data_IF_647979717954
#
_entry.id   IF_647979717954
#
_cell.length_a   1.000
_cell.length_b   1.000
_cell.length_c   1.000
_cell.angle_alpha   90.00
_cell.angle_beta   90.00
_cell.angle_gamma   90.00
#
_symmetry.space_group_name_H-M   'P 1'
#
loop_
_entity.id
_entity.type
_entity.pdbx_description
1 polymer ?
#
# COMPACT_ATOMS: atom_id res chain seq x y z
N UNK A 1 -37.93 6.28 -28.59
CA UNK A 1 -38.16 4.89 -28.09
C UNK A 1 -37.19 5.56 -26.77
N UNK A 2 -37.45 5.64 -25.19
CA UNK A 2 -37.25 5.58 -24.07
C UNK A 2 -36.73 4.28 -23.49
N UNK A 3 -35.28 4.50 -23.06
CA UNK A 3 -34.54 3.08 -22.46
C UNK A 3 -35.29 2.57 -21.68
N UNK A 4 -35.98 1.77 -21.32
CA UNK A 4 -36.27 1.08 -19.81
C UNK A 4 -35.53 1.66 -18.54
N UNK A 5 -36.47 2.07 -17.55
CA UNK A 5 -35.55 2.64 -16.02
C UNK A 5 -34.97 1.42 -16.29
N UNK A 6 -34.92 -0.35 -16.30
CA UNK A 6 -33.76 -0.78 -15.72
C UNK A 6 -32.51 -0.83 -16.76
N UNK A 7 -32.47 -0.42 -18.08
CA UNK A 7 -31.10 0.26 -18.60
C UNK A 7 -30.84 0.81 -18.20
N UNK A 8 -31.10 2.40 -17.42
CA UNK A 8 -30.17 3.24 -17.17
C UNK A 8 -29.66 2.90 -15.56
N UNK A 9 -30.78 2.23 -14.92
CA UNK A 9 -29.72 1.44 -13.72
C UNK A 9 -28.99 0.38 -13.86
N UNK A 10 -28.66 -0.27 -15.00
CA UNK A 10 -27.72 -1.36 -15.40
C UNK A 10 -26.55 -0.12 -15.28
N UNK A 11 -26.47 0.55 -16.37
CA UNK A 11 -25.39 1.22 -16.50
C UNK A 11 -24.96 2.38 -15.76
N UNK A 12 -25.52 2.57 -14.18
CA UNK A 12 -25.35 3.48 -13.50
C UNK A 12 -24.21 2.16 -12.16
N UNK A 13 -24.61 0.99 -12.88
CA UNK A 13 -23.76 0.24 -11.96
C UNK A 13 -22.52 -0.04 -12.33
N UNK A 14 -22.04 0.23 -13.56
CA UNK A 14 -20.57 0.38 -14.17
C UNK A 14 -19.72 1.78 -14.09
N UNK A 15 -20.25 2.50 -13.44
CA UNK A 15 -19.68 3.43 -13.49
C UNK A 15 -18.17 2.92 -12.53
N UNK A 16 -16.98 3.10 -13.38
CA UNK A 16 -16.05 1.92 -12.64
C UNK A 16 -15.07 2.96 -11.56
N UNK A 17 -15.27 2.69 -10.27
CA UNK A 17 -14.52 3.43 -9.43
C UNK A 17 -12.95 3.97 -9.55
N UNK A 18 -12.94 5.37 -9.93
CA UNK A 18 -11.71 5.94 -10.30
C UNK A 18 -11.08 5.96 -9.18
N UNK A 19 -9.49 5.51 -8.77
CA UNK A 19 -9.30 5.55 -7.42
C UNK A 19 -7.75 6.88 -8.05
N UNK A 20 -7.92 7.86 -6.82
CA UNK A 20 -6.83 8.31 -6.76
C UNK A 20 -5.91 8.41 -5.74
N UNK A 21 -4.53 7.98 -6.44
CA UNK A 21 -3.49 7.37 -5.75
C UNK A 21 -2.29 8.85 -5.23
N UNK A 22 -2.01 8.86 -4.17
CA UNK A 22 -1.13 9.55 -3.96
C UNK A 22 0.41 8.93 -3.94
N UNK A 23 1.50 9.69 -3.73
CA UNK A 23 2.99 9.85 -3.50
C UNK A 23 2.93 9.39 -2.11
N UNK A 24 3.92 9.02 -1.54
CA UNK A 24 4.39 8.87 0.16
C UNK A 24 4.33 10.21 0.51
N UNK A 25 5.43 11.04 -0.20
CA UNK A 25 5.53 12.73 0.34
C UNK A 25 4.51 13.13 0.16
N UNK A 26 3.73 13.30 -0.62
CA UNK A 26 2.29 13.98 -0.98
C UNK A 26 0.58 13.62 0.33
N UNK A 27 1.33 12.77 1.06
CA UNK A 27 0.18 12.45 2.29
C UNK A 27 0.80 13.11 3.48
N UNK A 28 -0.33 13.89 3.70
CA UNK A 28 -0.52 14.87 4.75
C UNK A 28 -1.39 14.15 6.32
N UNK A 29 -0.85 14.41 6.92
CA UNK A 29 -1.66 14.15 8.31
C UNK A 29 -3.20 14.56 8.48
N UNK A 30 -3.57 13.79 8.71
CA UNK A 30 -5.62 13.87 8.55
C UNK A 30 -5.92 13.11 7.65
N UNK A 31 -4.97 13.04 6.15
CA UNK A 31 -6.19 12.95 5.22
C UNK A 31 -6.19 11.04 4.60
N UNK A 32 -7.28 10.63 4.21
CA UNK A 32 -7.39 9.39 3.98
C UNK A 32 -7.10 9.25 2.80
N UNK A 33 -6.20 8.13 2.19
CA UNK A 33 -5.36 7.94 0.71
C UNK A 33 -5.09 6.39 0.39
N UNK A 34 -5.17 7.08 -0.80
CA UNK A 34 -4.53 5.48 -1.82
C UNK A 34 -3.26 5.83 -2.10
N UNK A 35 -2.78 4.26 -2.09
CA UNK A 35 -1.75 4.79 -2.61
C UNK A 35 -0.87 3.19 -3.04
N UNK A 36 0.46 2.96 -3.65
CA UNK A 36 1.49 1.80 -4.09
C UNK A 36 2.53 1.97 -3.45
N UNK A 37 2.78 1.38 -3.15
CA UNK A 37 4.36 0.92 -2.86
C UNK A 37 5.26 -0.27 -2.18
N UNK A 38 6.54 -0.44 -2.36
CA UNK A 38 7.60 -1.48 -2.21
C UNK A 38 7.36 -2.11 -0.60
N UNK A 39 7.40 -3.33 0.19
CA UNK A 39 7.57 -3.52 1.16
C UNK A 39 9.21 -4.09 0.82
N UNK A 40 9.77 -2.89 2.27
CA UNK A 40 10.66 -2.86 2.40
C UNK A 40 11.27 -3.97 3.83
N UNK A 41 10.05 -3.55 4.57
CA UNK A 41 10.53 -4.45 6.12
C UNK A 41 8.97 -4.93 6.37
N UNK A 42 9.08 -6.29 7.13
CA UNK A 42 7.52 -6.44 7.91
C UNK A 42 7.24 -7.12 9.13
N UNK A 43 6.46 -6.98 10.33
CA UNK A 43 6.08 -8.20 10.82
C UNK A 43 5.46 -9.24 11.20
N UNK A 44 5.41 -10.08 11.15
CA UNK A 44 4.44 -11.03 11.56
C UNK A 44 3.34 -10.60 11.79
N UNK A 45 2.22 -10.90 11.03
CA UNK A 45 0.46 -10.85 12.25
C UNK A 45 0.81 -11.59 13.20
N UNK A 46 0.04 -10.63 14.27
CA UNK A 46 -0.03 -10.98 15.97
C UNK A 46 -1.14 -9.83 16.36
N UNK A 47 -1.81 -10.81 17.51
CA UNK A 47 -2.76 -10.32 18.76
C UNK A 47 -2.01 -9.18 19.08
N UNK A 48 -2.89 -7.64 18.97
CA UNK A 48 -2.29 -6.83 19.92
C UNK A 48 -2.47 -6.71 21.19
N UNK A 49 -1.44 -6.38 22.09
CA UNK A 49 -2.04 -6.91 23.85
C UNK A 49 -2.97 -5.97 24.34
N UNK A 50 -3.57 -4.67 23.74
CA UNK A 50 -4.22 -3.86 23.93
C UNK A 50 -5.74 -3.70 23.98
N UNK A 51 -6.04 -4.42 22.77
CA UNK A 51 -7.19 -4.76 21.79
C UNK A 51 -7.32 -6.45 21.33
N UNK A 52 -8.13 -6.84 21.04
CA UNK A 52 -8.85 -8.00 20.29
C UNK A 52 -8.17 -8.08 19.17
N UNK A 53 -7.97 -6.63 18.16
CA UNK A 53 -7.65 -6.83 16.96
C UNK A 53 -6.44 -7.44 16.84
N UNK A 54 -6.17 -8.17 15.71
CA UNK A 54 -5.15 -8.74 15.02
C UNK A 54 -4.49 -7.20 14.13
N UNK A 55 -3.41 -7.49 14.66
CA UNK A 55 -2.48 -6.49 13.36
C UNK A 55 -0.68 -6.68 13.01
N UNK A 56 -0.78 -6.07 12.22
CA UNK A 56 0.61 -6.03 11.28
C UNK A 56 1.63 -4.81 10.80
N UNK A 57 2.93 -4.83 10.83
CA UNK A 57 3.07 -3.29 10.58
C UNK A 57 4.26 -3.56 9.25
N UNK A 58 3.98 -2.65 8.15
CA UNK A 58 5.00 -2.82 7.41
C UNK A 58 5.51 -1.55 7.05
N UNK A 59 6.90 -1.22 6.59
CA UNK A 59 7.82 -0.26 6.38
C UNK A 59 7.69 -0.52 4.80
N UNK A 60 7.25 1.02 4.12
CA UNK A 60 7.24 0.94 2.70
C UNK A 60 8.14 2.28 2.47
N UNK A 61 7.95 2.01 1.29
CA UNK A 61 9.19 3.51 0.12
C UNK A 61 8.26 3.06 -1.12
N UNK A 62 8.32 4.33 -1.59
CA UNK A 62 7.61 4.64 -3.29
C UNK A 62 9.18 5.88 -3.74
N UNK A 63 8.58 5.78 -4.80
CA UNK A 63 9.55 6.47 -6.14
C UNK A 63 10.12 8.07 -5.38
N UNK A 64 9.06 8.51 -4.49
CA UNK A 64 9.15 9.94 -3.62
C UNK A 64 9.86 9.38 -2.26
N UNK A 65 9.92 8.68 -1.89
CA UNK A 65 10.93 8.50 -0.82
C UNK A 65 12.32 8.87 -0.93
N UNK A 66 12.91 9.78 0.06
CA UNK A 66 14.41 10.14 0.07
C UNK A 66 15.15 9.09 0.39
N UNK A 67 16.82 9.54 0.11
CA UNK A 67 17.84 8.55 -0.03
C UNK A 67 18.75 9.57 0.32
N UNK A 68 19.31 9.01 1.52
CA UNK A 68 20.26 9.53 1.96
C UNK A 68 21.78 9.55 1.45
N UNK A 69 22.68 10.32 2.14
CA UNK A 69 23.84 10.68 1.30
C UNK A 69 24.73 9.08 1.27
N UNK A 70 24.09 7.80 2.21
CA UNK A 70 24.77 6.91 2.07
C UNK A 70 23.99 5.61 1.28
N UNK A 71 22.93 6.13 0.60
CA UNK A 71 22.11 5.22 -0.12
C UNK A 71 21.04 4.66 0.69
N UNK A 72 20.67 5.32 1.94
CA UNK A 72 19.74 4.59 2.78
C UNK A 72 18.24 5.12 2.58
N UNK A 73 17.27 4.48 2.09
CA UNK A 73 15.74 4.74 1.68
C UNK A 73 15.23 4.90 2.31
N UNK A 74 13.92 6.37 2.83
CA UNK A 74 13.37 6.87 4.22
C UNK A 74 12.17 5.99 3.62
N UNK A 75 11.82 5.28 4.45
CA UNK A 75 10.49 4.47 4.46
C UNK A 75 9.46 5.21 5.71
N UNK A 76 8.09 4.91 5.37
CA UNK A 76 7.19 5.06 6.05
C UNK A 76 6.34 3.82 7.08
N UNK A 77 5.85 3.51 8.05
CA UNK A 77 4.95 2.65 8.55
C UNK A 77 3.78 2.55 8.41
N UNK A 78 3.36 1.52 7.93
CA UNK A 78 2.20 1.09 8.33
C UNK A 78 1.37 0.10 8.74
N UNK A 79 0.46 0.56 9.38
CA UNK A 79 -0.01 -0.13 10.82
C UNK A 79 -1.41 -1.06 9.82
N UNK A 80 -1.69 -1.90 9.71
CA UNK A 80 -2.87 -2.93 9.25
C UNK A 80 -3.31 -3.27 10.24
N UNK A 81 -4.95 -3.47 10.56
CA UNK A 81 -5.82 -3.60 11.88
C UNK A 81 -6.93 -4.62 11.23
N UNK A 82 -6.84 -5.53 11.44
CA UNK A 82 -8.05 -6.89 11.30
C UNK A 82 -8.51 -7.15 12.51
N UNK A 83 -10.10 -8.12 12.51
CA UNK A 83 -10.35 -8.84 13.03
C UNK A 83 -10.32 -10.43 13.48
N UNK A 84 -9.73 -10.46 11.86
CA UNK A 84 -9.22 -12.15 11.57
C UNK A 84 -7.69 -11.74 11.10
N UNK A 85 -7.06 -12.79 11.81
CA UNK A 85 -5.32 -12.58 10.86
C UNK A 85 -5.30 -13.26 9.70
N UNK A 86 -6.26 -13.90 8.95
CA UNK A 86 -6.52 -13.89 7.41
C UNK A 86 -6.66 -12.57 6.63
N UNK A 87 -7.38 -12.07 7.30
CA UNK A 87 -7.40 -10.10 6.70
C UNK A 87 -6.67 -9.64 6.54
N UNK A 88 -4.90 -9.75 7.43
CA UNK A 88 -4.09 -9.24 7.50
C UNK A 88 -3.01 -9.56 6.25
N UNK A 89 -2.40 -8.60 5.13
CA UNK A 89 -1.18 -8.58 4.80
C UNK A 89 0.09 -9.60 5.26
N UNK A 90 0.17 -10.45 4.61
CA UNK A 90 1.47 -11.31 4.83
C UNK A 90 2.19 -11.19 3.73
N UNK A 91 3.37 -10.30 3.90
CA UNK A 91 4.51 -10.40 3.39
C UNK A 91 5.51 -11.18 3.28
N UNK A 92 5.90 -12.26 1.96
CA UNK A 92 6.41 -13.24 2.29
C UNK A 92 7.94 -13.06 1.97
N UNK A 93 7.76 -11.73 1.01
CA UNK A 93 9.11 -11.67 0.46
C UNK A 93 9.37 -9.62 0.43
N UNK A 94 10.19 -9.40 0.92
CA UNK A 94 11.10 -7.98 0.90
C UNK A 94 10.98 -7.67 -0.80
N UNK A 95 10.38 -6.05 -0.90
CA UNK A 95 10.45 -5.81 -2.58
C UNK A 95 8.65 -6.19 -3.05
N UNK A 96 7.86 -7.41 -2.67
CA UNK A 96 6.62 -7.19 -3.28
C UNK A 96 5.52 -5.46 -3.10
N UNK A 97 4.93 -5.65 -4.23
CA UNK A 97 4.31 -4.13 -4.28
C UNK A 97 3.18 -4.45 -3.42
N UNK A 98 2.40 -3.56 -2.58
CA UNK A 98 1.76 -3.04 -1.88
C UNK A 98 0.65 -2.21 -2.42
N UNK A 99 -0.72 -2.54 -2.87
CA UNK A 99 -1.56 -1.49 -2.65
C UNK A 99 -2.40 -1.25 -1.78
N UNK A 100 -3.03 0.07 -1.45
CA UNK A 100 -3.67 0.25 -0.32
C UNK A 100 -4.90 1.49 -0.10
N UNK A 101 -5.97 0.90 -0.29
CA UNK A 101 -6.98 1.92 -0.13
C UNK A 101 -7.62 2.58 0.88
N UNK A 102 -7.82 3.95 1.03
CA UNK A 102 -8.60 4.18 2.52
C UNK A 102 -7.48 4.19 3.52
N UNK A 103 -6.10 4.14 3.53
CA UNK A 103 -5.29 4.55 5.04
C UNK A 103 -4.91 5.73 5.30
N UNK A 104 -5.67 6.04 6.49
CA UNK A 104 -5.19 7.38 7.04
C UNK A 104 -3.69 7.82 7.70
N UNK A 105 -3.79 8.77 6.68
CA UNK A 105 -2.31 9.65 7.87
C UNK A 105 -2.40 9.98 9.40
N UNK A 106 -1.65 9.49 9.68
CA UNK A 106 -1.41 10.01 11.16
C UNK A 106 -0.17 10.58 12.16
N UNK A 107 0.03 10.35 13.16
CA UNK A 107 1.02 11.17 13.54
C UNK A 107 1.48 9.30 14.77
N UNK A 108 2.85 9.22 14.60
CA UNK A 108 3.10 8.31 16.03
C UNK A 108 4.05 8.42 16.11
N UNK A 109 4.85 9.25 17.27
CA UNK A 109 6.24 9.66 18.18
C UNK A 109 6.77 10.00 17.09
N UNK A 110 6.26 11.44 16.61
CA UNK A 110 6.52 12.67 15.89
C UNK A 110 7.27 12.75 14.35
N UNK A 111 6.64 11.62 14.40
CA UNK A 111 6.82 10.66 12.83
C UNK A 111 5.41 10.15 12.02
N UNK A 112 4.95 10.56 10.40
CA UNK A 112 4.29 10.51 10.13
C UNK A 112 3.99 8.58 10.30
N UNK A 113 2.87 8.26 10.22
CA UNK A 113 2.26 6.38 10.17
C UNK A 113 1.28 6.53 9.38
N UNK A 114 1.04 5.61 8.61
CA UNK A 114 -0.42 4.95 7.89
C UNK A 114 -0.98 4.90 8.86
N UNK A 115 -2.12 4.32 9.07
CA UNK A 115 -2.98 2.86 9.80
C UNK A 115 -4.04 2.92 8.88
N UNK A 116 -4.27 1.29 8.50
CA UNK A 116 -5.24 0.68 7.19
C UNK A 116 -5.88 -0.23 8.52
N UNK A 117 -7.18 -0.01 8.82
CA UNK A 117 -8.24 -0.62 9.12
C UNK A 117 -8.99 -1.38 8.09
N UNK A 118 -8.91 -2.21 8.13
CA UNK A 118 -9.33 -3.52 7.16
C UNK A 118 -10.68 -3.80 7.61
N UNK A 119 -11.43 -4.06 8.88
CA UNK A 119 -12.75 -4.14 9.06
C UNK A 119 -13.62 -3.05 8.99
N UNK A 120 -13.04 -1.95 8.81
CA UNK A 120 -14.23 -0.59 8.08
C UNK A 120 -13.80 -0.36 6.86
N UNK A 121 -12.96 0.25 6.08
CA UNK A 121 -13.23 0.67 4.83
C UNK A 121 -11.48 0.47 4.13
N UNK A 122 -10.43 0.42 5.11
CA UNK A 122 -9.22 0.22 4.50
C UNK A 122 -9.37 -1.46 3.37
N UNK A 123 -8.94 -1.41 2.63
CA UNK A 123 -8.46 -2.78 1.73
C UNK A 123 -6.99 -2.98 0.99
N UNK A 124 -6.09 -3.69 0.99
CA UNK A 124 -5.16 -3.59 0.07
C UNK A 124 -5.09 -5.09 -0.53
N UNK A 125 -3.94 -4.85 -1.38
CA UNK A 125 -3.42 -5.89 -2.18
C UNK A 125 -1.83 -6.33 -2.63
N UNK A 126 -1.21 -7.32 -2.22
CA UNK A 126 0.14 -7.56 -2.51
C UNK A 126 -0.13 -8.07 -4.10
N UNK A 127 1.02 -7.93 -4.69
CA UNK A 127 1.58 -8.39 -5.75
C UNK A 127 3.13 -8.56 -5.69
N UNK A 128 3.37 -9.78 -6.10
CA UNK A 128 4.65 -10.21 -6.15
C UNK A 128 4.96 -9.72 -7.31
N UNK A 129 6.94 -9.46 -6.89
CA UNK A 129 7.39 -8.93 -8.17
C UNK A 129 7.66 -9.76 -9.74
N UNK A 130 6.88 -9.94 -10.17
CA UNK A 130 6.90 -10.43 -11.41
C UNK A 130 7.54 -9.79 -12.61
N UNK A 131 8.68 -10.20 -12.56
CA UNK A 131 9.52 -10.42 -13.70
C UNK A 131 9.34 -10.60 -14.88
N UNK A 132 8.05 -10.22 -15.63
CA UNK A 132 7.48 -10.20 -16.91
C UNK A 132 8.46 -9.29 -17.83
N UNK A 133 9.19 -9.54 -18.97
CA UNK A 133 9.83 -8.95 -20.10
C UNK A 133 8.52 -7.72 -20.05
N UNK A 134 7.24 -7.84 -20.20
CA UNK A 134 6.49 -7.06 -20.58
C UNK A 134 5.99 -5.97 -19.46
N UNK A 135 5.50 -6.92 -18.50
CA UNK A 135 5.89 -5.90 -16.94
C UNK A 135 7.17 -4.98 -16.56
N UNK A 136 8.25 -4.95 -17.14
CA UNK A 136 9.37 -4.35 -17.40
C UNK A 136 9.13 -2.77 -17.39
N UNK A 137 8.34 -2.59 -18.95
CA UNK A 137 8.32 -1.47 -18.97
C UNK A 137 7.45 -0.33 -18.66
N UNK A 138 6.55 -0.92 -17.69
CA UNK A 138 5.58 -0.05 -17.76
C UNK A 138 5.53 0.22 -15.70
N UNK A 139 6.51 -0.88 -15.15
CA UNK A 139 7.04 -0.83 -13.93
C UNK A 139 8.28 0.08 -13.79
N UNK A 140 9.30 -0.43 -14.85
CA UNK A 140 10.53 0.45 -15.03
C UNK A 140 10.83 1.85 -14.77
N UNK A 141 9.61 2.39 -15.13
CA UNK A 141 9.47 3.61 -15.55
C UNK A 141 9.07 4.28 -13.85
N UNK A 142 7.78 3.89 -12.74
CA UNK A 142 7.16 4.31 -12.10
C UNK A 142 8.13 3.50 -10.73
N UNK A 143 8.48 2.23 -10.81
CA UNK A 143 8.71 1.33 -9.46
C UNK A 143 9.63 0.40 -9.96
N UNK A 144 11.03 0.72 -10.03
CA UNK A 144 12.03 0.01 -9.95
C UNK A 144 13.00 -0.78 -9.20
N UNK A 145 12.52 -1.59 -8.61
CA UNK A 145 13.25 -2.07 -7.53
C UNK A 145 14.87 -1.71 -6.93
N UNK A 146 15.29 -1.80 -8.34
CA UNK A 146 17.01 -1.39 -8.60
C UNK A 146 17.19 -0.07 -8.01
N UNK A 147 15.98 0.76 -8.23
CA UNK A 147 16.47 2.24 -7.68
C UNK A 147 16.58 2.12 -6.12
N UNK A 148 15.90 1.12 -5.73
CA UNK A 148 15.40 1.67 -4.30
C UNK A 148 16.48 0.99 -3.65
N UNK A 149 16.59 -0.18 -3.74
CA UNK A 149 17.64 -1.16 -3.05
C UNK A 149 19.08 -1.51 -3.80
N UNK A 150 19.81 -0.57 -4.42
CA UNK A 150 21.14 -0.90 -4.80
C UNK A 150 21.55 -2.18 -4.99
N UNK A 151 22.87 -2.10 -5.51
CA UNK A 151 23.65 -3.40 -5.60
C UNK A 151 23.52 -4.51 -4.37
N UNK A 152 23.29 -4.49 -3.36
CA UNK A 152 22.97 -5.48 -2.12
C UNK A 152 21.97 -6.18 -2.02
N UNK A 153 20.84 -6.09 -3.10
CA UNK A 153 19.57 -7.03 -3.04
C UNK A 153 19.90 -7.97 -4.08
N UNK A 154 20.88 -8.30 -4.40
CA UNK A 154 21.31 -9.73 -5.60
C UNK A 154 20.72 -11.19 -4.61
N UNK A 155 20.01 -11.35 -4.75
CA UNK A 155 19.31 -13.19 -4.35
C UNK A 155 19.42 -13.46 -5.31
#
# INVERSE_FOLDING_TARGET
MMPSKLNAELLKKDKKRVYAYKQIKDCNVGDQVNFYAVVVDATSPHQSFKSKKQLCTLKLADPSSRVDKDGVVEFISIVFFADKIEDLPVCQRIGDIIRVHRATVSTYRDRRQLTANVCFNSSWALFPPTFNKETKLSLADEFSPTLFFGKSCQI
#
